data_IF_624203347875
#
_entry.id   IF_624203347875
#
_cell.length_a   1.000
_cell.length_b   1.000
_cell.length_c   1.000
_cell.angle_alpha   90.00
_cell.angle_beta   90.00
_cell.angle_gamma   90.00
#
_symmetry.space_group_name_H-M   'P 1'
#
loop_
_entity.id
_entity.type
_entity.pdbx_description
1 polymer ?
#
# COMPACT_ATOMS: atom_id res chain seq x y z
N UNK A 1 -15.51 -5.23 -12.27
CA UNK A 1 -14.57 -4.60 -11.75
C UNK A 1 -15.00 -2.91 -11.55
N UNK A 2 -14.10 -2.53 -10.22
CA UNK A 2 -14.54 -1.42 -10.39
C UNK A 2 -13.41 -0.53 -11.10
N UNK A 3 -13.43 -0.65 -12.50
CA UNK A 3 -12.46 -0.18 -13.36
C UNK A 3 -12.24 0.94 -13.54
N UNK A 4 -12.93 1.92 -12.65
CA UNK A 4 -12.19 3.57 -12.80
C UNK A 4 -12.17 4.36 -11.44
N UNK A 5 -12.09 3.80 -10.50
CA UNK A 5 -11.77 4.69 -8.93
C UNK A 5 -10.62 4.66 -8.86
N UNK A 6 -10.46 6.21 -8.86
CA UNK A 6 -9.00 6.79 -9.10
C UNK A 6 -8.62 8.02 -7.72
N UNK A 7 -7.92 8.61 -7.49
CA UNK A 7 -7.72 9.66 -6.84
C UNK A 7 -7.87 10.89 -7.90
N UNK A 8 -8.23 12.13 -7.41
CA UNK A 8 -8.31 13.57 -8.25
C UNK A 8 -6.66 13.25 -8.88
N UNK A 9 -6.35 13.45 -10.40
CA UNK A 9 -5.28 13.68 -11.21
C UNK A 9 -4.86 14.78 -11.08
N UNK A 10 -3.48 14.81 -11.34
CA UNK A 10 -2.56 16.47 -11.22
C UNK A 10 -1.85 16.84 -10.38
N UNK A 11 -1.28 18.32 -9.67
CA UNK A 11 -1.09 18.69 -8.74
C UNK A 11 -1.78 19.94 -8.62
N UNK A 12 -2.90 20.50 -9.48
CA UNK A 12 -3.41 21.45 -8.77
C UNK A 12 -4.22 21.69 -7.40
N UNK A 13 -4.84 22.89 -6.77
CA UNK A 13 -5.35 23.06 -5.41
C UNK A 13 -6.34 21.79 -5.09
N UNK A 14 -7.23 21.34 -6.48
CA UNK A 14 -8.24 20.22 -5.97
C UNK A 14 -7.41 18.81 -6.55
N UNK A 15 -6.40 18.82 -6.65
CA UNK A 15 -5.75 17.32 -7.07
C UNK A 15 -5.42 16.39 -5.51
N UNK A 16 -5.59 15.46 -5.85
CA UNK A 16 -5.11 14.69 -4.68
C UNK A 16 -3.58 14.66 -3.90
N UNK A 17 -2.71 15.43 -4.86
CA UNK A 17 -1.27 15.72 -4.49
C UNK A 17 -1.41 16.64 -3.41
N UNK A 18 -2.25 17.67 -3.96
CA UNK A 18 -2.57 19.06 -3.14
C UNK A 18 -3.41 18.27 -1.52
N UNK A 19 -3.84 17.42 -1.66
CA UNK A 19 -5.38 17.52 -0.61
C UNK A 19 -4.47 16.05 0.59
N UNK A 20 -3.41 15.44 0.62
CA UNK A 20 -3.42 14.05 0.81
C UNK A 20 -2.56 14.02 1.99
N UNK A 21 -2.78 15.19 2.90
CA UNK A 21 -2.13 15.64 4.34
C UNK A 21 -2.29 14.03 5.17
N UNK A 22 -4.01 14.03 5.23
CA UNK A 22 -3.88 12.57 6.49
C UNK A 22 -3.28 11.24 6.05
N UNK A 23 -3.23 10.83 4.89
CA UNK A 23 -2.68 9.93 4.63
C UNK A 23 -1.38 10.06 4.56
N UNK A 24 -0.34 10.85 4.44
CA UNK A 24 0.92 11.88 4.74
C UNK A 24 1.45 11.29 6.31
N UNK A 25 -0.09 11.67 7.09
CA UNK A 25 0.50 11.79 8.93
C UNK A 25 0.76 10.09 8.98
N UNK A 26 -0.76 8.98 8.19
CA UNK A 26 -0.53 7.62 8.51
C UNK A 26 0.90 7.09 7.67
N UNK A 27 1.63 7.26 7.19
CA UNK A 27 2.81 7.41 6.43
C UNK A 27 3.87 7.66 7.63
N UNK A 28 3.70 9.02 8.00
CA UNK A 28 4.61 9.67 8.91
C UNK A 28 4.93 8.52 10.24
N UNK A 29 3.55 8.33 10.58
CA UNK A 29 3.19 7.73 11.84
C UNK A 29 3.64 5.98 11.74
N UNK A 30 3.39 5.54 10.28
CA UNK A 30 3.85 3.86 10.54
C UNK A 30 5.66 3.86 9.83
N UNK A 31 6.08 5.14 9.60
CA UNK A 31 7.81 5.10 9.60
C UNK A 31 8.65 4.49 9.93
N UNK A 32 8.55 3.98 11.73
CA UNK A 32 9.19 3.43 12.27
C UNK A 32 9.49 1.97 11.95
N UNK A 33 8.20 1.43 11.91
CA UNK A 33 7.46 0.10 11.86
C UNK A 33 8.00 -0.01 9.97
N UNK A 34 7.87 0.45 9.42
CA UNK A 34 8.45 0.94 7.58
C UNK A 34 9.72 0.34 8.01
N UNK A 35 10.97 1.21 8.28
CA UNK A 35 12.39 1.47 8.51
C UNK A 35 12.74 -0.25 9.06
N UNK A 36 11.67 -0.46 10.18
CA UNK A 36 12.43 -1.92 11.14
C UNK A 36 12.49 -3.27 10.06
N UNK A 37 10.87 -3.09 9.49
CA UNK A 37 10.83 -4.02 8.39
C UNK A 37 11.26 -4.32 6.97
N UNK A 38 11.49 -3.24 6.88
CA UNK A 38 12.91 -3.34 5.72
C UNK A 38 14.27 -3.54 5.97
N UNK A 39 14.59 -3.38 7.32
CA UNK A 39 15.88 -4.17 7.84
C UNK A 39 15.75 -5.12 8.43
N UNK A 40 14.60 -6.01 8.83
CA UNK A 40 14.60 -7.21 8.90
C UNK A 40 14.49 -8.39 7.38
N UNK A 41 14.37 -7.61 6.42
CA UNK A 41 14.08 -8.03 4.84
C UNK A 41 15.59 -8.24 4.69
N UNK A 42 16.13 -6.87 4.44
CA UNK A 42 17.93 -6.49 4.58
C UNK A 42 18.56 -7.73 5.18
N UNK A 43 18.75 -8.08 6.17
CA UNK A 43 19.65 -8.93 7.08
C UNK A 43 19.33 -10.20 6.72
N UNK A 44 17.73 -10.78 6.41
CA UNK A 44 17.88 -11.77 5.38
C UNK A 44 18.43 -12.13 4.04
N UNK A 45 18.89 -10.78 3.27
CA UNK A 45 19.26 -11.38 2.13
C UNK A 45 20.67 -11.98 2.22
N UNK A 46 20.78 -12.92 1.92
CA UNK A 46 22.64 -13.83 2.25
C UNK A 46 23.79 -13.12 1.15
N UNK A 47 23.36 -12.55 -0.28
CA UNK A 47 24.31 -12.75 -0.63
C UNK A 47 25.10 -11.03 -1.01
N UNK A 48 26.10 -11.39 -0.90
CA UNK A 48 26.96 -9.73 -1.21
C UNK A 48 26.58 -8.93 -2.19
N UNK A 49 25.60 -9.22 -3.24
CA UNK A 49 24.68 -8.25 -3.99
C UNK A 49 23.37 -8.75 -3.94
N UNK A 50 22.17 -7.95 -3.52
CA UNK A 50 20.95 -8.95 -3.92
C UNK A 50 20.15 -7.61 -4.28
N UNK A 51 19.33 -7.77 -5.17
CA UNK A 51 18.43 -6.83 -5.49
C UNK A 51 16.87 -6.91 -4.44
N UNK A 52 16.39 -5.99 -3.58
CA UNK A 52 15.34 -5.84 -3.12
C UNK A 52 14.03 -5.72 -3.91
N UNK A 53 13.08 -6.34 -4.21
CA UNK A 53 11.86 -5.80 -4.96
C UNK A 53 10.78 -5.59 -3.87
N UNK A 54 10.34 -3.89 -4.04
CA UNK A 54 9.68 -3.53 -3.24
C UNK A 54 8.27 -3.30 -3.83
N UNK A 55 6.87 -3.14 -3.68
CA UNK A 55 6.31 -2.88 -4.43
C UNK A 55 5.01 -2.11 -3.37
N UNK A 56 4.55 -1.17 -3.80
CA UNK A 56 3.43 0.13 -3.13
C UNK A 56 2.35 0.18 -3.93
N UNK A 57 1.43 -0.59 -3.32
CA UNK A 57 -0.05 -0.88 -3.94
C UNK A 57 -1.20 -0.05 -3.18
N UNK A 58 -1.57 0.51 -4.63
CA UNK A 58 -2.57 1.80 -4.65
C UNK A 58 -1.31 2.64 -3.68
N UNK A 59 -0.73 3.58 -5.38
CA UNK A 59 0.53 4.84 -4.71
C UNK A 59 -0.42 5.68 -5.00
N UNK A 60 -1.13 5.68 -5.89
CA UNK A 60 -2.08 7.06 -6.38
C UNK A 60 -0.96 7.78 -7.02
N UNK A 61 -1.40 9.61 -7.36
CA UNK A 61 -0.27 10.12 -7.55
C UNK A 61 -0.11 11.48 -7.00
N UNK A 62 0.77 11.18 -6.17
CA UNK A 62 1.61 13.05 -5.11
C UNK A 62 2.80 12.15 -4.79
N UNK A 63 2.85 13.30 -3.32
CA UNK A 63 4.41 12.92 -2.63
C UNK A 63 4.39 11.90 -1.70
N UNK A 64 3.13 11.55 -1.55
CA UNK A 64 3.32 10.57 -0.59
C UNK A 64 3.67 9.07 -0.66
N UNK A 65 3.98 8.39 -2.57
CA UNK A 65 4.34 7.59 -2.27
C UNK A 65 5.92 7.87 -2.73
N UNK A 66 6.73 9.09 -2.99
CA UNK A 66 8.05 9.44 -2.83
C UNK A 66 8.29 9.44 -1.93
N UNK A 67 7.56 9.76 -0.68
CA UNK A 67 8.00 9.65 0.27
C UNK A 67 8.45 8.19 1.30
N UNK A 68 7.37 7.25 0.62
CA UNK A 68 7.51 5.71 0.66
C UNK A 68 8.78 5.16 0.58
N UNK A 69 8.95 5.76 -0.84
CA UNK A 69 10.60 5.52 -1.65
C UNK A 69 11.86 6.02 -0.73
N UNK A 70 11.66 7.21 -0.51
CA UNK A 70 12.25 7.80 0.10
C UNK A 70 13.22 7.49 1.85
N UNK A 71 11.87 6.72 2.28
CA UNK A 71 11.82 5.73 3.38
C UNK A 71 12.49 3.87 3.45
N UNK A 72 12.08 3.80 2.20
CA UNK A 72 12.90 2.29 1.73
C UNK A 72 14.16 2.87 1.72
N UNK A 73 14.06 3.76 0.91
CA UNK A 73 16.03 3.92 0.70
C UNK A 73 16.59 4.04 1.96
N UNK A 74 16.42 4.87 2.63
CA UNK A 74 16.88 5.39 3.63
C UNK A 74 17.24 3.69 4.87
N UNK A 75 16.32 3.46 4.84
CA UNK A 75 16.39 2.29 5.76
C UNK A 75 17.37 1.32 5.04
N UNK A 76 16.73 0.93 3.87
CA UNK A 76 18.36 -0.17 2.94
C UNK A 76 19.61 0.42 3.12
N UNK A 77 19.74 1.73 2.68
CA UNK A 77 21.30 2.49 3.03
C UNK A 77 22.01 2.12 4.59
N UNK A 78 21.26 2.45 5.69
CA UNK A 78 21.34 1.80 7.21
C UNK A 78 22.12 0.82 7.04
N UNK A 79 20.94 -0.20 6.31
CA UNK A 79 21.84 -1.73 6.31
C UNK A 79 22.91 -2.31 5.91
N UNK A 80 23.15 -1.45 4.64
CA UNK A 80 24.87 -1.62 3.86
C UNK A 80 25.49 -0.90 4.27
N UNK A 81 25.59 0.09 5.36
CA UNK A 81 27.03 0.42 5.90
C UNK A 81 27.61 -0.11 7.39
N UNK A 82 27.56 -1.27 7.16
CA UNK A 82 28.38 -2.11 8.30
C UNK A 82 29.66 -2.01 7.34
N UNK A 83 30.38 -2.88 8.49
CA UNK A 83 32.69 -2.37 8.36
C UNK A 83 32.57 -2.75 6.62
N UNK A 84 34.05 -1.89 6.24
CA UNK A 84 34.21 -2.15 4.88
C UNK A 84 34.48 -3.70 4.50
N UNK A 85 34.62 -4.80 5.15
CA UNK A 85 35.43 -5.48 4.76
C UNK A 85 33.70 -7.08 4.32
N UNK A 86 32.12 -5.62 5.11
CA UNK A 86 31.07 -6.93 5.31
C UNK A 86 29.79 -6.06 4.38
N UNK A 87 30.87 -4.68 3.08
CA UNK A 87 29.73 -4.34 2.49
C UNK A 87 29.00 -4.72 1.89
N UNK A 88 27.66 -5.04 1.74
CA UNK A 88 26.62 -5.44 0.99
C UNK A 88 26.16 -4.46 0.43
N UNK A 89 26.08 -4.28 -1.27
CA UNK A 89 25.39 -3.85 -1.97
C UNK A 89 24.23 -4.49 -2.36
N UNK A 90 22.68 -3.80 -1.68
CA UNK A 90 21.72 -4.19 -2.29
C UNK A 90 20.81 -2.54 -3.30
N UNK A 91 20.65 -3.85 -4.06
CA UNK A 91 20.06 -2.22 -5.39
C UNK A 91 18.44 -2.59 -4.88
N UNK A 92 17.69 -1.85 -4.95
CA UNK A 92 16.15 -1.85 -4.99
C UNK A 92 15.42 -1.48 -5.79
N UNK A 93 14.58 -2.45 -6.55
CA UNK A 93 13.32 -2.38 -7.47
C UNK A 93 11.90 -1.86 -6.90
N UNK A 94 11.63 -1.14 -7.22
CA UNK A 94 10.52 -0.69 -6.65
C UNK A 94 9.55 -0.81 -7.96
N UNK A 95 8.27 -1.19 -7.48
CA UNK A 95 6.59 -1.25 -8.14
C UNK A 95 6.01 -0.35 -7.70
N UNK A 96 5.70 0.66 -8.61
CA UNK A 96 4.44 0.98 -7.98
C UNK A 96 3.00 0.70 -8.84
N UNK A 97 1.96 0.13 -8.09
CA UNK A 97 0.76 -0.61 -8.42
C UNK A 97 -0.24 0.21 -8.21
N UNK A 98 -0.96 0.56 -9.22
CA UNK A 98 -2.64 1.72 -8.98
C UNK A 98 -3.10 0.87 -10.11
N UNK A 99 -4.77 1.13 -9.91
CA UNK A 99 -5.70 0.93 -11.13
C UNK A 99 -4.76 1.55 -12.73
N UNK A 100 -5.01 1.14 -13.90
CA UNK A 100 -4.84 1.74 -15.01
C UNK A 100 -5.35 3.34 -15.02
N UNK A 101 -6.19 4.31 -14.70
CA UNK A 101 -6.76 5.09 -14.60
C UNK A 101 -6.06 5.93 -14.03
N UNK A 102 -4.70 5.66 -13.11
CA UNK A 102 -4.24 6.22 -11.80
C UNK A 102 -3.43 6.95 -12.95
N UNK A 103 -2.55 8.33 -12.51
CA UNK A 103 -1.99 9.04 -13.05
C UNK A 103 -0.80 9.19 -12.99
N UNK A 104 -0.23 8.01 -13.63
CA UNK A 104 1.64 7.61 -13.25
C UNK A 104 2.26 8.55 -14.28
N UNK A 105 1.86 9.54 -15.40
CA UNK A 105 2.63 10.52 -15.95
C UNK A 105 3.33 11.07 -14.34
N UNK A 106 2.15 11.95 -14.05
CA UNK A 106 2.80 12.36 -12.78
C UNK A 106 3.68 12.07 -11.80
N UNK A 107 3.16 10.84 -11.48
CA UNK A 107 4.29 10.05 -10.21
C UNK A 107 5.91 9.59 -11.26
N UNK A 108 5.94 9.87 -12.27
CA UNK A 108 7.19 9.52 -13.29
C UNK A 108 7.97 11.17 -12.91
N UNK A 109 7.01 12.25 -13.46
CA UNK A 109 7.62 13.35 -13.45
C UNK A 109 7.91 13.66 -12.44
N UNK A 110 7.67 13.33 -11.16
CA UNK A 110 8.04 13.81 -9.98
C UNK A 110 9.39 13.32 -9.58
N UNK A 111 9.66 11.44 -9.90
CA UNK A 111 10.04 10.58 -9.76
C UNK A 111 12.28 11.11 -10.15
N UNK A 112 11.93 12.13 -11.34
CA UNK A 112 12.95 12.67 -12.07
C UNK A 112 13.46 13.43 -11.49
N UNK A 113 12.34 14.51 -10.26
CA UNK A 113 13.13 15.50 -9.79
C UNK A 113 13.55 14.73 -8.21
N UNK A 114 12.91 13.69 -7.84
CA UNK A 114 13.58 13.35 -6.77
C UNK A 114 15.09 12.32 -6.87
N UNK A 115 15.21 12.17 -8.13
CA UNK A 115 16.01 11.27 -8.41
C UNK A 115 17.68 12.56 -8.49
N UNK A 116 17.34 13.49 -9.08
CA UNK A 116 18.39 14.74 -9.11
C UNK A 116 18.46 15.30 -7.89
N UNK A 117 18.11 15.19 -6.71
CA UNK A 117 18.46 15.37 -5.29
C UNK A 117 19.14 14.38 -4.58
N UNK A 118 18.98 13.16 -5.09
CA UNK A 118 20.25 12.26 -4.78
C UNK A 118 21.87 12.16 -4.01
N UNK A 119 21.89 11.97 -3.05
CA UNK A 119 23.68 12.10 -3.07
C UNK A 119 24.28 11.04 -3.24
N UNK A 120 25.60 11.24 -3.27
CA UNK A 120 26.55 9.57 -3.99
C UNK A 120 26.35 8.32 -3.69
N UNK A 121 25.90 8.67 -1.97
CA UNK A 121 25.74 7.44 -1.32
C UNK A 121 24.03 6.57 -1.10
N UNK A 122 23.61 7.19 -2.17
CA UNK A 122 22.07 6.65 -1.86
C UNK A 122 22.59 5.22 -3.10
N UNK A 123 21.95 4.09 -2.19
CA UNK A 123 21.40 3.02 -3.13
C UNK A 123 21.01 2.86 -4.86
N UNK A 124 21.60 2.05 -5.25
CA UNK A 124 21.11 2.24 -6.57
C UNK A 124 19.65 1.46 -6.34
N UNK A 125 18.85 2.55 -7.15
CA UNK A 125 17.07 2.12 -7.07
C UNK A 125 16.47 2.24 -8.89
N UNK A 126 15.43 1.54 -8.92
CA UNK A 126 14.49 1.56 -10.46
C UNK A 126 13.40 1.47 -9.68
N UNK A 127 12.32 2.56 -10.72
CA UNK A 127 11.14 2.74 -10.67
C UNK A 127 10.48 2.14 -11.63
N UNK A 128 9.34 0.94 -11.42
CA UNK A 128 8.43 0.55 -12.36
C UNK A 128 6.94 0.91 -11.71
N UNK A 129 6.03 1.17 -12.92
CA UNK A 129 4.68 1.26 -12.63
C UNK A 129 3.74 -0.16 -13.43
N UNK A 130 2.88 -0.32 -12.37
CA UNK A 130 2.41 -1.84 -12.89
C UNK A 130 0.46 -1.03 -12.62
N UNK A 131 0.32 -0.69 -14.00
CA UNK A 131 -1.16 -0.39 -13.95
C UNK A 131 -2.22 -1.10 -13.93
N UNK A 132 -2.79 -1.77 -12.88
CA UNK A 132 -3.80 -3.59 -12.62
C UNK A 132 -3.98 -3.09 -11.16
N UNK A 133 -5.43 -3.63 -10.97
CA UNK A 133 -6.10 -4.06 -9.73
C UNK A 133 -4.94 -4.61 -8.92
N UNK A 134 -4.90 -4.49 -7.52
CA UNK A 134 -4.09 -5.39 -6.80
C UNK A 134 -4.90 -6.71 -6.26
N UNK A 135 -6.43 -6.81 -6.77
CA UNK A 135 -6.90 -8.05 -6.49
C UNK A 135 -7.12 -8.88 -7.51
N UNK A 136 -5.62 -8.90 -8.40
CA UNK A 136 -5.18 -9.36 -9.06
C UNK A 136 -3.96 -9.90 -9.05
N UNK A 137 -3.11 -11.29 -9.86
CA UNK A 137 -2.14 -11.57 -9.64
C UNK A 137 -1.38 -10.30 -10.20
N UNK A 138 -0.48 -9.79 -9.41
CA UNK A 138 0.81 -9.00 -10.18
C UNK A 138 2.22 -9.43 -10.57
N UNK A 139 2.43 -10.23 -9.85
CA UNK A 139 4.19 -10.87 -9.94
C UNK A 139 3.95 -12.07 -10.05
N UNK A 140 5.40 -12.46 -10.77
CA UNK A 140 5.73 -13.98 -10.68
C UNK A 140 5.13 -14.32 -8.98
N UNK A 141 5.42 -15.98 -8.84
CA UNK A 141 5.36 -16.60 -7.52
C UNK A 141 6.89 -15.97 -6.75
N UNK A 142 7.08 -15.52 -5.56
CA UNK A 142 7.74 -15.87 -4.67
C UNK A 142 9.46 -14.95 -5.47
N UNK A 143 8.42 -13.44 -5.64
CA UNK A 143 9.50 -12.67 -6.53
C UNK A 143 9.36 -11.25 -5.87
N UNK A 144 8.26 -10.95 -4.55
CA UNK A 144 8.21 -9.80 -3.90
C UNK A 144 9.38 -10.02 -2.32
N UNK A 145 9.95 -8.83 -2.33
CA UNK A 145 10.61 -9.15 -0.72
C UNK A 145 9.64 -7.83 0.48
N UNK A 146 9.00 -7.23 0.01
CA UNK A 146 7.98 -6.11 0.56
C UNK A 146 7.11 -5.29 -0.04
N UNK A 147 5.72 -5.60 0.42
CA UNK A 147 4.69 -5.00 -0.29
C UNK A 147 4.34 -3.95 0.95
N UNK A 148 4.07 -2.57 0.23
CA UNK A 148 3.13 -1.76 1.03
C UNK A 148 2.33 -1.20 0.58
N UNK A 149 1.15 -1.04 1.63
CA UNK A 149 -0.14 -0.90 0.88
C UNK A 149 -1.03 0.20 2.13
N UNK A 150 -1.30 1.92 1.90
CA UNK A 150 -1.36 2.71 2.52
C UNK A 150 -2.97 3.69 1.97
N UNK A 151 -4.06 3.29 3.01
CA UNK A 151 -4.66 4.11 2.45
C UNK A 151 -5.88 3.40 0.91
N UNK A 152 -5.32 2.45 0.79
CA UNK A 152 -5.95 1.82 -0.70
C UNK A 152 -6.96 0.34 -0.05
N UNK A 153 -6.76 -0.09 0.52
CA UNK A 153 -7.37 -1.92 1.09
C UNK A 153 -8.74 -1.33 1.48
N UNK A 154 -9.46 -0.22 1.86
CA UNK A 154 -10.93 -0.06 2.25
C UNK A 154 -11.60 0.09 0.69
N UNK A 155 -10.98 0.43 -0.03
CA UNK A 155 -11.63 0.34 -1.46
C UNK A 155 -11.92 -0.77 -1.74
N UNK A 156 -13.33 -1.26 -2.50
CA UNK A 156 -13.69 -2.79 -2.46
C UNK A 156 -13.72 -2.78 -3.93
N UNK A 157 -13.33 -4.33 -4.30
CA UNK A 157 -13.36 -4.65 -5.62
C UNK A 157 -14.67 -4.56 -6.65
N UNK A 158 -15.81 -4.24 -5.98
CA UNK A 158 -17.14 -3.82 -6.36
C UNK A 158 -18.04 -4.00 -5.38
N UNK A 159 -19.26 -2.91 -5.60
CA UNK A 159 -20.40 -2.98 -5.14
C UNK A 159 -21.02 -4.38 -4.15
N UNK A 160 -21.31 -4.86 -3.16
CA UNK A 160 -22.22 -5.85 -3.12
C UNK A 160 -23.50 -5.92 -4.13
N UNK A 161 -23.27 -7.28 -4.53
CA UNK A 161 -24.23 -7.55 -5.51
C UNK A 161 -26.06 -7.47 -5.11
N UNK A 162 -26.03 -7.88 -4.55
CA UNK A 162 -27.29 -7.64 -3.59
C UNK A 162 -27.56 -5.94 -3.80
N UNK A 163 -26.70 -5.26 -3.17
CA UNK A 163 -26.66 -3.54 -3.07
C UNK A 163 -27.27 -2.90 -4.91
N UNK A 164 -26.49 -3.75 -5.64
CA UNK A 164 -26.67 -3.43 -6.93
C UNK A 164 -27.76 -3.62 -7.79
N UNK A 165 -28.49 -4.35 -7.18
CA UNK A 165 -30.09 -4.44 -7.76
C UNK A 165 -30.67 -3.98 -7.80
N UNK A 166 -32.06 -3.27 -8.45
CA UNK A 166 -32.76 -2.39 -8.28
C UNK A 166 -33.64 -1.80 -6.83
N UNK A 167 -33.21 -3.17 -5.70
CA UNK A 167 -34.00 -2.65 -4.75
C UNK A 167 -33.34 -1.53 -3.96
N UNK A 168 -33.63 -0.64 -3.09
CA UNK A 168 -33.31 0.55 -2.34
C UNK A 168 -32.73 0.24 -0.91
N UNK A 169 -31.99 -0.84 -1.06
CA UNK A 169 -31.91 -1.53 0.59
C UNK A 169 -30.99 -0.67 1.22
N UNK A 170 -30.29 0.59 0.76
CA UNK A 170 -29.45 1.81 1.97
C UNK A 170 -30.17 2.94 1.20
N UNK A 171 -31.42 3.17 1.75
CA UNK A 171 -31.73 4.44 1.04
C UNK A 171 -30.96 5.28 2.01
N UNK A 172 -31.21 6.81 0.82
CA UNK A 172 -30.65 7.66 2.14
C UNK A 172 -28.74 7.58 2.77
N UNK A 173 -28.31 6.76 2.01
CA UNK A 173 -26.85 6.08 2.42
C UNK A 173 -25.99 5.76 1.37
N UNK A 174 -24.92 6.17 1.21
CA UNK A 174 -23.85 6.12 0.42
C UNK A 174 -23.14 4.73 0.57
N UNK A 175 -23.15 5.23 2.20
CA UNK A 175 -22.16 3.58 2.65
C UNK A 175 -22.63 3.34 3.73
N UNK A 176 -22.30 2.60 4.69
CA UNK A 176 -23.00 2.33 6.11
C UNK A 176 -22.49 3.64 6.73
N UNK A 177 -23.76 3.97 6.91
CA UNK A 177 -24.26 4.93 8.28
C UNK A 177 -25.13 4.61 9.04
N UNK A 178 -25.44 5.67 10.18
CA UNK A 178 -26.40 6.00 11.04
C UNK A 178 -27.75 4.94 11.05
N UNK A 179 -28.30 4.79 9.58
CA UNK A 179 -29.78 4.32 9.81
C UNK A 179 -29.57 2.49 8.80
N UNK A 180 -28.23 2.98 8.26
CA UNK A 180 -27.94 1.69 7.39
C UNK A 180 -28.80 0.60 8.03
N UNK A 181 -29.54 -0.15 7.37
CA UNK A 181 -30.37 -1.98 7.90
C UNK A 181 -29.21 -2.95 8.11
N UNK A 182 -28.99 -3.57 9.07
CA UNK A 182 -28.16 -4.72 9.24
C UNK A 182 -27.73 -5.56 8.38
N UNK A 183 -28.70 -6.15 7.70
CA UNK A 183 -28.36 -6.60 6.58
C UNK A 183 -27.47 -5.66 5.56
N UNK A 184 -27.51 -4.60 5.30
CA UNK A 184 -26.40 -3.79 4.29
C UNK A 184 -25.36 -3.99 5.00
N UNK A 185 -25.22 -3.96 5.93
CA UNK A 185 -23.78 -3.69 6.91
C UNK A 185 -23.18 -5.04 6.53
N UNK A 186 -24.02 -6.25 6.70
CA UNK A 186 -23.44 -7.41 6.74
C UNK A 186 -22.98 -7.61 5.29
N UNK A 187 -24.15 -7.21 4.00
CA UNK A 187 -23.18 -7.41 2.85
C UNK A 187 -21.99 -6.25 2.39
N UNK A 188 -21.58 -5.73 3.18
CA UNK A 188 -20.16 -4.70 2.68
C UNK A 188 -19.12 -5.31 4.04
N UNK A 189 -19.67 -6.02 4.67
CA UNK A 189 -18.43 -6.63 5.95
C UNK A 189 -18.32 -8.41 4.47
N UNK A 190 -19.31 -8.97 4.31
CA UNK A 190 -18.84 -9.91 3.61
C UNK A 190 -17.82 -9.69 1.70
N UNK A 191 -18.88 -8.49 1.43
CA UNK A 191 -17.62 -8.41 0.54
C UNK A 191 -16.17 -7.84 0.61
N UNK A 192 -15.94 -7.24 1.91
CA UNK A 192 -14.21 -6.65 2.36
C UNK A 192 -13.94 -7.98 2.50
N UNK A 193 -14.26 -8.82 3.46
CA UNK A 193 -13.54 -10.48 3.82
C UNK A 193 -13.31 -11.27 2.48
N UNK A 194 -14.21 -11.36 1.63
CA UNK A 194 -13.72 -12.00 0.13
C UNK A 194 -12.63 -10.98 -0.12
N UNK A 195 -12.82 -9.72 -0.63
CA UNK A 195 -12.03 -9.14 -1.32
C UNK A 195 -10.67 -8.79 -0.13
N UNK A 196 -10.25 -8.97 0.68
CA UNK A 196 -9.05 -8.91 1.78
C UNK A 196 -8.30 -10.54 1.93
N UNK A 197 -9.22 -11.25 2.26
CA UNK A 197 -9.11 -12.83 1.92
C UNK A 197 -8.03 -13.43 0.36
N UNK A 198 -8.64 -12.53 -0.77
CA UNK A 198 -8.40 -12.90 -2.06
C UNK A 198 -7.26 -11.63 -2.19
N UNK A 199 -6.83 -10.83 -1.60
CA UNK A 199 -5.46 -9.82 -1.36
C UNK A 199 -4.53 -10.44 -0.87
N UNK A 200 -4.72 -10.65 0.24
CA UNK A 200 -3.95 -11.61 1.20
C UNK A 200 -3.47 -13.04 0.68
N UNK A 201 -4.63 -13.51 0.05
CA UNK A 201 -3.87 -15.56 -0.74
C UNK A 201 -3.48 -14.72 -1.88
N UNK A 202 -3.10 -14.40 -2.98
CA UNK A 202 -2.44 -13.58 -3.77
C UNK A 202 -1.06 -12.94 -3.32
N UNK A 203 -0.91 -11.67 -2.30
CA UNK A 203 0.00 -11.34 -1.83
C UNK A 203 0.90 -12.11 -1.63
N UNK A 204 0.44 -13.51 -0.42
CA UNK A 204 1.28 -14.67 -0.14
C UNK A 204 2.05 -15.34 -1.17
N UNK A 205 1.19 -15.95 -2.17
CA UNK A 205 1.89 -16.48 -3.36
C UNK A 205 3.23 -15.68 -4.04
N UNK A 206 2.93 -14.32 -3.92
CA UNK A 206 4.07 -13.17 -4.93
C UNK A 206 5.40 -13.23 -3.81
N UNK A 207 4.84 -13.20 -2.56
CA UNK A 207 5.83 -12.96 -1.29
C UNK A 207 6.67 -13.99 -1.51
N UNK A 208 8.15 -13.25 -1.60
CA UNK A 208 9.42 -14.95 -0.81
C UNK A 208 9.58 -15.00 0.35
N UNK A 209 10.05 -16.04 0.62
CA UNK A 209 10.45 -16.92 2.01
C UNK A 209 11.18 -15.86 2.84
N UNK A 210 10.27 -15.15 4.21
CA UNK A 210 10.63 -14.26 5.21
C UNK A 210 10.54 -12.63 4.72
N UNK A 211 10.00 -12.57 3.48
CA UNK A 211 9.22 -10.99 2.83
C UNK A 211 8.10 -10.85 3.68
N UNK A 212 8.16 -9.54 4.00
CA UNK A 212 7.19 -8.59 4.77
C UNK A 212 6.14 -7.69 3.98
N UNK A 213 5.14 -7.78 4.57
CA UNK A 213 4.04 -6.63 4.46
C UNK A 213 3.55 -5.53 5.28
N UNK A 214 3.76 -4.17 4.75
CA UNK A 214 3.06 -3.13 5.60
C UNK A 214 1.60 -2.79 5.35
N UNK A 215 0.41 -2.81 5.91
CA UNK A 215 -0.55 -2.41 5.39
C UNK A 215 -1.36 -1.34 6.63
N UNK A 216 -1.95 -0.15 5.90
CA UNK A 216 -2.41 0.90 6.55
C UNK A 216 -3.67 1.20 6.22
N UNK A 217 -4.40 1.28 6.66
CA UNK A 217 -5.71 1.28 6.00
C UNK A 217 -7.30 1.68 7.17
N UNK A 218 -7.80 2.76 6.49
CA UNK A 218 -8.77 2.88 7.61
C UNK A 218 -9.73 1.37 8.29
N UNK A 219 -10.22 1.93 9.90
CA UNK A 219 -11.06 1.27 10.31
C UNK A 219 -11.53 1.54 11.97
N UNK A 220 -12.33 1.07 12.40
CA UNK A 220 -13.03 1.60 13.02
C UNK A 220 -12.56 0.79 14.76
N UNK A 221 -12.88 1.76 15.58
CA UNK A 221 -12.57 1.12 16.94
C UNK A 221 -13.43 0.67 17.90
N UNK A 222 -15.14 1.44 17.65
CA UNK A 222 -15.74 0.80 18.24
C UNK A 222 -16.96 0.44 17.55
N UNK A 223 -17.89 -0.14 17.69
CA UNK A 223 -19.65 -0.73 17.25
C UNK A 223 -20.08 0.64 17.30
N UNK A 224 -20.24 1.58 18.28
CA UNK A 224 -20.93 2.71 18.20
C UNK A 224 -20.71 3.46 18.03
N UNK A 225 -19.81 3.74 17.02
CA UNK A 225 -18.94 4.58 15.93
C UNK A 225 -19.71 4.70 14.56
N UNK A 226 -21.16 4.52 14.62
CA UNK A 226 -22.05 4.90 13.37
C UNK A 226 -22.45 6.47 13.99
N UNK A 227 -21.98 7.28 14.91
CA UNK A 227 -22.59 8.58 15.49
C UNK A 227 -21.67 9.73 14.53
N UNK A 228 -20.69 9.97 14.43
CA UNK A 228 -19.80 11.04 13.81
C UNK A 228 -18.89 10.36 12.67
N UNK A 229 -19.31 10.61 11.61
CA UNK A 229 -18.13 10.65 10.26
C UNK A 229 -16.55 10.62 10.49
N UNK A 230 -16.02 10.60 11.91
CA UNK A 230 -14.91 10.75 12.38
C UNK A 230 -14.23 9.04 12.25
N UNK A 231 -13.50 9.05 11.08
CA UNK A 231 -12.74 8.47 11.02
C UNK A 231 -11.39 7.78 11.90
N UNK A 232 -11.47 7.11 13.20
CA UNK A 232 -10.40 6.88 13.65
C UNK A 232 -9.22 6.08 13.03
N UNK A 233 -7.47 6.53 12.77
CA UNK A 233 -6.60 6.16 12.31
C UNK A 233 -6.51 4.79 13.01
N UNK A 234 -7.25 3.43 11.93
CA UNK A 234 -6.99 2.30 12.40
C UNK A 234 -5.47 1.92 12.55
N UNK A 235 -4.90 2.02 13.79
CA UNK A 235 -3.66 1.80 14.06
C UNK A 235 -3.11 0.13 14.24
N UNK A 236 -1.87 0.14 12.81
CA UNK A 236 -0.79 -0.72 12.51
C UNK A 236 -1.70 -2.27 13.02
N UNK A 237 -2.10 -2.86 11.24
CA UNK A 237 -1.89 -4.28 11.46
C UNK A 237 -1.21 -4.66 10.80
N UNK A 238 0.27 -4.82 11.82
CA UNK A 238 1.73 -5.67 11.17
C UNK A 238 1.07 -7.11 11.09
N UNK A 239 0.94 -7.39 9.90
CA UNK A 239 0.80 -8.58 9.49
C UNK A 239 2.33 -9.53 9.28
N UNK A 240 2.82 -9.68 10.28
CA UNK A 240 3.92 -10.48 10.11
C UNK A 240 3.29 -11.63 10.21
N UNK A 241 2.97 -11.91 8.52
CA UNK A 241 2.83 -13.04 8.27
C UNK A 241 3.96 -13.86 8.17
N UNK A 242 4.98 -14.15 9.60
CA UNK A 242 5.37 -15.57 10.16
C UNK A 242 4.27 -16.35 9.78
N UNK A 243 4.04 -17.14 8.80
CA UNK A 243 3.12 -18.47 8.40
C UNK A 243 4.27 -19.55 8.92
N UNK A 244 4.17 -19.48 10.51
CA UNK A 244 3.43 -21.01 11.14
C UNK A 244 2.28 -21.33 10.54
N UNK A 245 2.70 -21.89 9.31
CA UNK A 245 1.89 -23.10 9.25
C UNK A 245 2.80 -24.67 9.12
N UNK A 246 2.94 -25.02 10.39
CA UNK A 246 3.48 -26.30 10.22
C UNK A 246 2.96 -27.12 9.16
#
# INVERSE_FOLDING_TARGET
>A
EASGVRMVTGNGENSYAANSRLQEKAILETRPVLRKAIQEVCTSLSARRSTMVVADLGCSSGPNTLSFISDVIGAVHSCTRKSEEERRVVEVQFFLNDLPGNDFNLVFRSLEQFEDLGGKDTPPFYVAGLPRSYYRKLFPSRSVHFFHSSYSLMWRSKVPEELSSCTHLNEGNIYIGKTTPPMVIKLFQEQFKKDFELFLTLRFKELVSGGRMLLTFLGRKNEEMMTHGELAPCMNWLLNLSCLWY
#
